data_IF_394896816839
#
_entry.id   IF_394896816839
#
_cell.length_a   1.000
_cell.length_b   1.000
_cell.length_c   1.000
_cell.angle_alpha   90.00
_cell.angle_beta   90.00
_cell.angle_gamma   90.00
#
_symmetry.space_group_name_H-M   'P 1'
#
loop_
_entity.id
_entity.type
_entity.pdbx_description
1 polymer ?
#
# COMPACT_ATOMS: atom_id res chain seq x y z
N UNK A 1 0.88 -14.36 19.65
CA UNK A 1 0.17 -13.96 18.92
C UNK A 1 0.96 -14.26 17.38
N UNK A 2 0.30 -14.63 16.14
CA UNK A 2 0.92 -15.13 14.99
C UNK A 2 0.85 -13.45 14.30
N UNK A 3 2.15 -12.73 14.36
CA UNK A 3 2.66 -11.87 13.49
C UNK A 3 2.82 -12.77 12.01
N UNK A 4 1.72 -12.84 11.66
CA UNK A 4 1.22 -12.87 9.99
C UNK A 4 2.59 -12.10 9.18
N UNK A 5 3.59 -12.48 8.76
CA UNK A 5 4.91 -11.97 8.04
C UNK A 5 4.44 -11.77 6.46
N UNK A 6 3.71 -10.91 6.98
CA UNK A 6 3.38 -10.53 5.31
C UNK A 6 4.72 -10.04 4.55
N UNK A 7 5.48 -10.60 4.00
CA UNK A 7 6.35 -10.01 3.07
C UNK A 7 6.05 -9.19 2.43
N UNK A 8 6.76 -8.00 1.56
CA UNK A 8 6.52 -7.34 0.56
C UNK A 8 6.13 -7.57 -0.61
N UNK A 9 6.07 -8.75 -0.66
CA UNK A 9 5.85 -9.83 -1.67
C UNK A 9 4.22 -10.30 -1.90
N UNK A 10 3.48 -10.08 -0.20
CA UNK A 10 1.86 -10.07 -0.13
C UNK A 10 1.34 -8.75 0.36
N UNK A 11 1.65 -7.68 0.03
CA UNK A 11 0.83 -6.66 0.47
C UNK A 11 -0.12 -6.14 -0.68
N UNK A 12 -0.31 -6.76 -1.88
CA UNK A 12 -1.47 -6.91 -2.76
C UNK A 12 -3.00 -7.48 -2.25
N UNK A 13 -2.56 -8.77 -1.17
CA UNK A 13 -3.17 -9.62 -0.97
C UNK A 13 -4.09 -8.73 0.68
N UNK A 14 -3.23 -7.74 0.40
CA UNK A 14 -4.25 -7.45 1.91
C UNK A 14 -6.01 -6.64 1.92
N UNK A 15 -6.45 -7.26 2.38
CA UNK A 15 -7.93 -6.63 1.97
C UNK A 15 -8.34 -5.54 1.84
N UNK A 16 -8.52 -4.83 1.43
CA UNK A 16 -9.44 -3.16 1.43
C UNK A 16 -9.55 -2.67 2.71
N UNK A 17 -10.48 -3.87 3.29
CA UNK A 17 -11.28 -3.41 4.81
C UNK A 17 -10.50 -3.03 5.62
N UNK A 18 -8.80 -4.14 5.38
CA UNK A 18 -8.10 -3.91 6.62
C UNK A 18 -7.05 -2.80 6.46
N UNK A 19 -6.92 -2.37 5.40
CA UNK A 19 -6.01 -1.08 4.93
C UNK A 19 -6.63 0.12 5.43
N UNK A 20 -8.20 -0.33 4.81
CA UNK A 20 -9.04 0.95 5.72
C UNK A 20 -9.02 1.37 7.18
N UNK A 21 -9.51 0.18 8.03
CA UNK A 21 -9.25 0.20 8.89
C UNK A 21 -7.84 0.96 10.14
N UNK A 22 -6.94 0.92 9.42
CA UNK A 22 -5.16 0.91 9.52
C UNK A 22 -4.99 2.41 9.57
N UNK A 23 -5.42 3.05 7.79
CA UNK A 23 -5.48 4.50 7.82
C UNK A 23 -6.23 5.15 8.85
N UNK A 24 -7.65 4.38 8.93
CA UNK A 24 -8.25 5.42 10.01
C UNK A 24 -8.07 5.23 11.12
N UNK A 25 -7.18 4.31 11.74
CA UNK A 25 -6.38 4.43 13.30
C UNK A 25 -5.53 5.73 13.04
N UNK A 26 -3.87 5.31 11.19
CA UNK A 26 -3.44 6.53 11.62
C UNK A 26 -3.68 7.93 11.36
N UNK A 27 -4.81 8.36 10.93
CA UNK A 27 -5.16 9.16 10.64
C UNK A 27 -5.17 10.05 11.85
N UNK A 28 -6.55 9.22 12.99
CA UNK A 28 -6.44 9.51 14.42
C UNK A 28 -5.30 9.74 15.19
N UNK A 29 -4.30 8.72 15.11
CA UNK A 29 -3.02 8.85 15.62
C UNK A 29 -1.96 10.43 15.22
N UNK A 30 -2.80 10.17 13.91
CA UNK A 30 -1.49 11.92 13.46
C UNK A 30 -1.93 13.02 13.79
N UNK A 31 -3.55 12.89 14.35
CA UNK A 31 -4.43 14.01 14.40
C UNK A 31 -4.59 14.59 12.80
N UNK A 32 -4.26 13.90 12.00
CA UNK A 32 -4.57 14.39 10.33
C UNK A 32 -5.89 14.75 10.17
N UNK A 33 -6.61 15.94 9.78
CA UNK A 33 -8.45 16.06 9.45
C UNK A 33 -8.41 15.56 8.28
N UNK A 34 -8.74 14.15 8.29
CA UNK A 34 -9.45 13.73 7.02
C UNK A 34 -10.44 14.49 6.10
N UNK A 35 -10.97 15.48 7.30
CA UNK A 35 -11.78 16.31 6.09
C UNK A 35 -11.79 17.42 5.51
N UNK A 36 -10.22 17.43 5.76
CA UNK A 36 -9.71 18.93 5.35
C UNK A 36 -9.19 19.22 3.86
N UNK A 37 -9.12 17.42 3.52
CA UNK A 37 -8.15 17.70 1.59
C UNK A 37 -9.36 17.72 0.96
N UNK A 38 -9.76 18.64 0.54
CA UNK A 38 -10.83 18.92 -0.74
C UNK A 38 -9.53 18.80 -2.05
N UNK A 39 -9.67 17.10 -2.41
CA UNK A 39 -8.52 17.30 -3.25
C UNK A 39 -7.42 16.24 -3.46
N UNK A 40 -7.41 15.95 -2.04
CA UNK A 40 -6.35 14.32 -1.45
C UNK A 40 -7.16 13.42 -0.78
N UNK A 41 -7.33 12.13 -1.26
CA UNK A 41 -8.17 11.23 -0.26
C UNK A 41 -6.88 10.09 -0.35
N UNK A 42 -6.59 10.00 1.27
CA UNK A 42 -5.45 9.64 1.52
C UNK A 42 -6.20 7.62 1.40
N UNK A 43 -7.63 7.62 1.89
CA UNK A 43 -7.57 6.64 1.63
C UNK A 43 -7.30 5.30 0.40
N UNK A 44 -7.81 6.20 -0.74
CA UNK A 44 -7.53 5.92 -2.22
C UNK A 44 -5.80 5.73 -1.95
N UNK A 45 -4.52 6.66 -2.09
CA UNK A 45 -3.84 6.65 -1.82
C UNK A 45 -2.63 5.63 -1.01
N UNK A 46 -3.25 4.91 0.10
CA UNK A 46 -3.03 3.74 0.53
C UNK A 46 -3.24 2.87 0.19
N UNK A 47 -4.63 2.60 -0.25
CA UNK A 47 -5.41 1.68 -1.27
C UNK A 47 -4.58 0.97 -2.22
N UNK A 48 -4.48 1.91 -3.27
CA UNK A 48 -3.53 1.62 -4.31
C UNK A 48 -2.32 1.12 -3.80
N UNK A 49 -1.39 2.13 -3.51
CA UNK A 49 -0.09 1.30 -2.85
C UNK A 49 0.12 0.35 -2.32
N UNK A 50 -0.76 -0.46 -1.38
CA UNK A 50 -0.72 -2.14 -1.11
C UNK A 50 -1.19 -2.74 -2.19
N UNK A 51 -2.74 -2.49 -3.13
CA UNK A 51 -3.41 -3.42 -3.94
C UNK A 51 -2.75 -3.04 -5.33
N UNK A 52 -2.44 -1.73 -5.79
CA UNK A 52 -1.70 -2.30 -7.82
C UNK A 52 -0.11 -1.65 -7.52
N UNK A 53 0.56 -2.73 -8.24
CA UNK A 53 1.83 -2.70 -7.88
C UNK A 53 2.45 -1.82 -9.05
N UNK A 54 1.60 -1.53 -10.20
CA UNK A 54 2.23 -0.37 -11.05
C UNK A 54 2.40 0.87 -10.26
N UNK A 55 1.31 1.26 -9.41
CA UNK A 55 1.20 2.60 -9.20
C UNK A 55 2.04 2.66 -7.58
N UNK A 56 2.65 1.47 -6.70
CA UNK A 56 3.34 1.66 -6.09
C UNK A 56 4.75 1.99 -6.47
N UNK A 57 4.74 0.79 -7.78
CA UNK A 57 6.22 1.65 -8.39
C UNK A 57 6.65 2.61 -8.74
N UNK A 58 5.33 3.06 -9.04
CA UNK A 58 5.24 5.08 -9.81
C UNK A 58 5.38 5.74 -8.30
N UNK A 59 4.48 5.55 -7.14
CA UNK A 59 4.99 5.99 -5.76
C UNK A 59 6.29 5.96 -5.61
N UNK A 60 6.87 4.72 -5.41
CA UNK A 60 8.54 4.69 -4.74
C UNK A 60 9.51 5.40 -5.69
N UNK A 61 9.54 5.29 -7.47
CA UNK A 61 9.94 6.00 -7.61
C UNK A 61 10.09 7.46 -7.37
N UNK A 62 9.18 8.42 -7.05
CA UNK A 62 8.43 9.85 -6.93
C UNK A 62 8.85 10.29 -5.94
N UNK A 63 9.26 9.03 -4.94
CA UNK A 63 9.84 9.37 -3.36
C UNK A 63 11.41 9.32 -3.33
N UNK A 64 12.03 8.68 -4.32
CA UNK A 64 13.16 8.20 -4.13
C UNK A 64 13.76 7.20 -3.24
N UNK A 65 12.08 6.22 -3.13
CA UNK A 65 13.00 4.88 -2.32
C UNK A 65 13.28 3.59 -2.96
N UNK A 66 14.32 2.83 -2.42
CA UNK A 66 14.97 2.03 -3.12
C UNK A 66 13.85 0.60 -3.66
N UNK A 67 14.44 0.50 -4.99
CA UNK A 67 13.49 -0.64 -5.11
C UNK A 67 13.89 -1.94 -4.29
N UNK A 68 12.81 -2.33 -4.00
CA UNK A 68 12.33 -3.55 -2.95
C UNK A 68 12.88 -5.26 -4.28
N UNK A 69 13.51 -5.86 -3.66
CA UNK A 69 13.79 -6.88 -4.45
C UNK A 69 12.46 -7.43 -4.80
N UNK A 70 11.98 -7.51 -3.68
CA UNK A 70 10.68 -7.97 -3.48
C UNK A 70 9.27 -7.33 -4.96
N UNK A 71 9.33 -6.30 -5.52
CA UNK A 71 8.74 -5.49 -6.24
C UNK A 71 8.89 -6.19 -7.13
N UNK A 72 10.09 -6.74 -7.88
CA UNK A 72 11.03 -7.08 -9.15
C UNK A 72 9.84 -8.64 -9.08
N UNK A 73 10.31 -9.30 -7.64
CA UNK A 73 9.61 -11.17 -7.16
C UNK A 73 8.05 -11.42 -7.60
N UNK A 74 7.56 -10.25 -7.29
CA UNK A 74 6.03 -9.83 -7.08
C UNK A 74 5.71 -9.83 -8.90
N UNK A 75 6.16 -8.88 -9.61
CA UNK A 75 6.44 -8.53 -11.03
C UNK A 75 6.96 -9.59 -11.91
N UNK A 76 7.75 -11.12 -11.64
CA UNK A 76 7.90 -11.93 -12.07
C UNK A 76 7.17 -12.52 -12.38
N UNK A 77 6.17 -13.05 -10.58
CA UNK A 77 5.27 -13.97 -9.93
C UNK A 77 3.64 -13.89 -10.90
N UNK A 78 3.73 -12.23 -10.91
CA UNK A 78 2.26 -11.87 -11.53
C UNK A 78 1.94 -12.14 -12.85
N UNK A 79 3.39 -12.65 -13.77
CA UNK A 79 3.12 -13.02 -15.32
C UNK A 79 2.59 -14.22 -15.42
N UNK A 80 2.98 -15.15 -14.25
CA UNK A 80 2.64 -16.47 -14.13
C UNK A 80 0.96 -16.86 -14.04
N UNK A 81 0.21 -16.24 -13.22
CA UNK A 81 -1.04 -16.01 -12.89
C UNK A 81 -2.40 -15.88 -13.89
N UNK A 82 -2.44 -15.77 -15.20
CA UNK A 82 -3.19 -15.51 -15.97
C UNK A 82 -3.26 -17.05 -17.17
#
# INVERSE_FOLDING_TARGET
>A
MEKSLIHSNELHFISKKRIHQAVEKMVESLDLAAGSTTGFNIYAVVESYFTDLEKRKEINQLLNLEQDVCEEVEAELGVYGE
#
